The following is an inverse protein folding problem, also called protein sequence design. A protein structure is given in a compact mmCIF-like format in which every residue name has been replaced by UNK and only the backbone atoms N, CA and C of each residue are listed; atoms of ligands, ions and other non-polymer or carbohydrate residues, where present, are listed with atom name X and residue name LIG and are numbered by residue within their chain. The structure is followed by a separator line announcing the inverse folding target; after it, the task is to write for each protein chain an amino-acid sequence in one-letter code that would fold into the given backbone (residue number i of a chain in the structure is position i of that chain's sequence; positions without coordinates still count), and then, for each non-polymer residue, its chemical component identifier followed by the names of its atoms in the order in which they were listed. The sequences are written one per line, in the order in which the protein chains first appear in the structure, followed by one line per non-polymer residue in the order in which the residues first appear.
data_IF_295776521344
#
_entry.id   IF_295776521344
#
_cell.length_a   1.000
_cell.length_b   1.000
_cell.length_c   1.000
_cell.angle_alpha   90.00
_cell.angle_beta   90.00
_cell.angle_gamma   90.00
#
_symmetry.space_group_name_H-M   'P 1'
#
loop_
_entity.id
_entity.type
_entity.pdbx_description
1 polymer ?
#
# COMPACT_ATOMS: atom_id res chain seq x y z
N UNK A 1 17.66 -6.30 1.73
CA UNK A 1 17.31 -6.60 3.57
C UNK A 1 18.73 -7.81 3.51
N UNK A 2 19.00 -7.08 5.48
CA UNK A 2 20.31 -7.75 5.43
C UNK A 2 19.88 -9.37 5.80
N UNK A 3 20.73 -10.25 6.06
CA UNK A 3 20.94 -11.82 5.89
C UNK A 3 20.20 -12.17 7.32
N UNK A 4 20.13 -11.49 8.63
CA UNK A 4 20.05 -11.83 9.74
C UNK A 4 18.42 -11.27 10.05
N UNK A 5 17.79 -10.36 9.13
CA UNK A 5 16.43 -9.93 8.89
C UNK A 5 15.72 -11.35 8.04
N UNK A 6 16.53 -11.47 6.73
CA UNK A 6 16.02 -12.40 5.99
C UNK A 6 15.74 -13.62 6.98
N UNK A 7 16.76 -14.59 7.60
CA UNK A 7 17.00 -15.67 8.71
C UNK A 7 15.64 -15.70 9.52
N UNK A 8 15.75 -14.40 10.66
CA UNK A 8 14.50 -14.66 11.32
C UNK A 8 12.97 -14.68 10.53
N UNK A 9 12.76 -14.05 9.18
CA UNK A 9 11.84 -14.26 8.59
C UNK A 9 11.50 -15.80 7.94
N UNK A 10 12.10 -16.50 7.89
CA UNK A 10 12.42 -17.75 7.61
C UNK A 10 11.79 -18.64 8.73
N UNK A 11 12.79 -18.42 9.82
CA UNK A 11 12.11 -18.60 11.27
C UNK A 11 10.96 -18.42 11.62
N UNK A 12 10.04 -17.96 10.97
CA UNK A 12 8.88 -17.92 11.31
C UNK A 12 7.49 -19.00 9.94
N UNK A 13 8.27 -19.64 9.47
CA UNK A 13 7.22 -20.44 9.26
C UNK A 13 6.70 -19.80 7.45
N UNK A 14 7.46 -18.93 6.82
CA UNK A 14 6.56 -18.22 5.84
C UNK A 14 6.51 -19.28 4.49
N UNK A 15 7.41 -20.44 4.45
CA UNK A 15 7.33 -21.12 3.48
C UNK A 15 7.99 -22.52 4.21
N UNK A 16 7.27 -23.82 3.97
CA UNK A 16 7.82 -25.38 3.81
C UNK A 16 9.16 -25.80 3.09
N UNK A 17 8.87 -25.23 1.79
CA UNK A 17 9.28 -25.92 0.91
C UNK A 17 9.98 -24.25 -0.60
N UNK A 18 11.28 -24.95 0.10
CA UNK A 18 12.15 -23.81 -0.60
C UNK A 18 11.90 -23.55 -1.91
N UNK A 19 11.15 -23.73 -2.69
CA UNK A 19 11.22 -23.39 -3.89
C UNK A 19 9.76 -22.23 -4.11
N UNK A 20 9.49 -22.22 -2.67
CA UNK A 20 7.96 -21.88 -2.13
C UNK A 20 7.91 -20.01 -2.02
N UNK A 21 9.20 -19.86 -1.73
CA UNK A 21 9.95 -18.27 -0.81
C UNK A 21 10.28 -18.66 0.19
N UNK A 22 11.00 -17.55 0.37
CA UNK A 22 11.67 -17.81 1.72
C UNK A 22 11.34 -16.56 2.68
N UNK A 23 10.17 -15.63 2.62
CA UNK A 23 9.86 -14.86 3.03
C UNK A 23 8.20 -14.48 3.16
N UNK A 24 7.46 -14.14 4.01
CA UNK A 24 5.96 -14.23 4.25
C UNK A 24 5.85 -13.41 3.12
N UNK A 25 5.77 -12.82 2.64
CA UNK A 25 5.73 -11.46 1.10
C UNK A 25 6.03 -12.76 -0.27
N UNK A 26 7.36 -13.29 -0.35
CA UNK A 26 7.45 -14.13 -1.21
C UNK A 26 6.54 -14.99 -1.38
N UNK A 27 6.34 -15.67 -0.10
CA UNK A 27 4.95 -16.98 -0.15
C UNK A 27 4.06 -16.96 -0.28
N UNK A 28 3.25 -15.37 -0.02
CA UNK A 28 2.12 -14.93 -0.61
C UNK A 28 2.12 -14.98 -2.14
N UNK A 29 3.09 -14.00 -2.29
CA UNK A 29 2.61 -14.06 -4.15
C UNK A 29 3.04 -15.43 -4.58
N UNK A 30 3.90 -16.18 -4.48
CA UNK A 30 4.12 -18.05 -4.91
C UNK A 30 2.79 -18.66 -4.61
N UNK A 31 1.65 -18.37 -3.55
CA UNK A 31 0.39 -19.08 -3.42
C UNK A 31 -0.09 -18.45 -4.40
N UNK A 32 -0.42 -17.30 -4.04
CA UNK A 32 -0.95 -16.72 -5.34
C UNK A 32 -1.24 -17.08 -6.87
N UNK A 33 0.07 -16.87 -6.74
CA UNK A 33 0.94 -17.33 -8.47
C UNK A 33 0.19 -18.67 -8.96
N UNK A 34 0.62 -20.07 -7.81
CA UNK A 34 0.27 -21.31 -7.73
C UNK A 34 -1.52 -21.37 -8.06
N UNK A 35 -2.23 -20.57 -7.47
CA UNK A 35 -3.45 -20.35 -7.41
C UNK A 35 -3.90 -20.00 -8.74
N UNK A 36 -3.08 -19.71 -9.91
CA UNK A 36 -3.41 -18.93 -11.04
C UNK A 36 -3.45 -17.43 -11.45
N UNK A 37 -2.95 -16.91 -10.59
CA UNK A 37 -3.16 -15.20 -10.34
C UNK A 37 -1.65 -15.00 -11.07
N UNK A 38 -1.55 -13.93 -11.74
CA UNK A 38 -0.89 -13.17 -12.22
C UNK A 38 -0.48 -12.06 -10.90
N UNK A 39 0.64 -12.12 -10.53
CA UNK A 39 1.25 -11.39 -9.51
C UNK A 39 2.03 -10.48 -9.43
N UNK A 40 1.55 -8.70 -9.07
CA UNK A 40 3.11 -8.05 -9.13
C UNK A 40 2.59 -7.33 -7.98
N UNK A 41 3.67 -7.02 -7.49
CA UNK A 41 4.35 -6.55 -6.60
C UNK A 41 5.16 -5.58 -6.26
N UNK A 42 4.85 -4.37 -6.24
CA UNK A 42 5.52 -3.45 -6.06
C UNK A 42 6.17 -2.65 -4.58
N UNK A 43 7.03 -2.30 -4.81
CA UNK A 43 7.67 -1.11 -3.64
C UNK A 43 6.72 0.53 -3.16
N UNK A 44 6.67 0.17 -2.25
CA UNK A 44 5.66 1.46 -1.53
C UNK A 44 7.48 2.63 -1.70
N UNK A 45 6.71 3.73 -1.56
CA UNK A 45 7.27 4.80 -1.67
C UNK A 45 8.14 4.74 -0.34
N UNK A 46 9.81 5.15 -0.81
CA UNK A 46 10.52 4.70 0.37
C UNK A 46 11.31 3.52 0.92
N UNK A 47 10.72 2.45 0.07
CA UNK A 47 11.14 1.08 0.39
C UNK A 47 12.05 0.48 -0.71
N UNK A 48 12.87 -0.46 0.08
CA UNK A 48 13.66 -1.10 -1.14
C UNK A 48 14.35 -0.45 -2.19
N UNK A 49 13.78 -0.19 -3.90
CA UNK A 49 14.14 0.28 -4.95
C UNK A 49 13.51 1.47 -5.10
N UNK A 50 12.59 1.72 -4.73
CA UNK A 50 11.37 3.24 -4.19
C UNK A 50 12.14 3.90 -3.08
N UNK A 51 13.45 4.73 -3.92
CA UNK A 51 14.04 5.58 -2.93
C UNK A 51 14.17 7.01 -3.23
N UNK A 52 13.94 7.29 -4.03
CA UNK A 52 14.07 8.84 -4.48
C UNK A 52 13.07 9.67 -3.71
N UNK A 53 11.84 9.10 -2.74
CA UNK A 53 12.06 9.77 -1.75
C UNK A 53 12.00 8.83 -0.23
N UNK A 54 12.98 9.46 0.54
CA UNK A 54 13.44 8.31 1.64
C UNK A 54 12.52 7.91 2.44
N UNK A 55 12.90 6.84 3.52
CA UNK A 55 12.05 6.16 4.46
C UNK A 55 11.69 7.03 5.41
N UNK A 56 12.16 7.97 5.88
CA UNK A 56 12.60 9.00 6.35
C UNK A 56 11.19 10.28 6.21
N UNK A 57 11.22 10.54 5.22
CA UNK A 57 10.30 11.32 4.72
C UNK A 57 8.64 10.69 4.13
N UNK A 58 9.17 9.67 3.81
CA UNK A 58 8.15 9.00 3.78
C UNK A 58 6.92 8.41 4.99
N UNK A 59 7.61 8.19 5.35
CA UNK A 59 7.01 6.73 6.99
C UNK A 59 7.68 8.03 8.06
N UNK A 60 6.55 7.84 9.32
CA UNK A 60 6.87 8.01 10.51
C UNK A 60 6.90 9.51 11.01
N UNK A 61 5.44 9.51 11.36
CA UNK A 61 5.12 11.23 11.56
C UNK A 61 5.82 12.18 12.47
N UNK A 62 7.05 11.56 13.11
CA UNK A 62 7.66 12.38 14.03
C UNK A 62 8.74 12.95 13.14
N UNK A 63 9.37 12.88 11.66
CA UNK A 63 10.19 13.62 10.92
C UNK A 63 9.49 14.51 10.20
N UNK A 64 7.98 14.76 10.21
CA UNK A 64 6.68 15.61 9.48
C UNK A 64 7.03 16.60 10.32
N UNK A 65 7.28 17.76 10.69
CA UNK A 65 7.35 19.42 11.20
C UNK A 65 7.59 20.29 10.54
N UNK A 66 7.34 21.21 10.94
CA UNK A 66 7.56 22.62 10.30
C UNK A 66 9.00 23.10 10.22
N UNK A 67 9.90 22.23 10.66
CA UNK A 67 11.48 22.27 10.19
C UNK A 67 11.47 21.74 9.27
N UNK A 68 10.65 20.78 8.56
CA UNK A 68 10.54 20.45 7.41
C UNK A 68 10.65 20.74 6.26
N UNK A 69 9.89 22.06 6.01
CA UNK A 69 9.61 23.29 5.21
C UNK A 69 10.86 23.85 4.79
N UNK A 70 11.54 23.74 4.64
CA UNK A 70 13.15 24.00 3.78
C UNK A 70 13.36 22.92 2.79
N UNK A 71 13.96 23.15 1.90
CA UNK A 71 14.42 22.51 0.46
C UNK A 71 15.76 21.05 0.87
N UNK A 72 16.11 21.10 1.92
CA UNK A 72 16.92 19.84 2.49
C UNK A 72 16.07 19.02 3.24
N UNK A 73 14.73 19.40 3.45
CA UNK A 73 14.16 18.75 4.53
C UNK A 73 12.76 18.66 4.16
N UNK A 74 12.15 18.70 2.77
CA UNK A 74 10.73 18.87 2.75
C UNK A 74 10.08 17.73 2.82
N UNK A 75 9.14 17.84 4.12
CA UNK A 75 8.07 17.30 4.24
C UNK A 75 6.53 17.29 3.01
N UNK A 76 6.08 15.90 3.00
CA UNK A 76 4.66 16.03 2.48
C UNK A 76 3.19 16.28 3.43
N UNK A 77 3.97 16.92 4.60
CA UNK A 77 3.13 17.50 5.46
C UNK A 77 3.01 18.89 5.65
N UNK A 78 3.72 19.45 4.90
CA UNK A 78 4.32 20.99 4.89
C UNK A 78 3.14 21.74 4.68
N UNK A 79 2.96 23.15 5.62
CA UNK A 79 2.03 23.94 4.57
C UNK A 79 1.97 24.02 3.18
N UNK A 80 3.44 24.17 2.35
CA UNK A 80 3.10 24.25 0.75
C UNK A 80 2.87 22.45 0.29
N UNK A 81 2.98 21.71 0.44
CA UNK A 81 2.30 20.63 -0.10
C UNK A 81 0.70 20.31 0.47
N UNK A 82 0.58 20.94 1.89
CA UNK A 82 -1.18 21.01 2.11
C UNK A 82 -2.01 21.81 1.09
N UNK A 83 -1.39 22.91 1.01
CA UNK A 83 -1.61 24.27 -0.19
C UNK A 83 -1.85 23.89 -1.66
N UNK A 84 -0.73 22.84 -1.71
CA UNK A 84 -0.95 22.05 -2.83
C UNK A 84 -2.07 20.18 -3.17
N UNK A 85 -2.26 20.08 -1.81
CA UNK A 85 -3.24 19.00 -2.19
C UNK A 85 -2.01 18.07 -2.35
N UNK A 86 -1.00 17.47 -1.58
CA UNK A 86 0.16 16.60 -1.89
C UNK A 86 0.28 16.05 -0.95
N UNK A 87 0.55 14.88 -0.89
CA UNK A 87 0.90 13.92 0.41
C UNK A 87 1.81 12.62 -0.16
N UNK A 88 2.02 12.31 0.64
CA UNK A 88 2.99 10.11 0.53
C UNK A 88 1.66 9.46 0.46
N UNK A 89 0.71 9.60 1.11
CA UNK A 89 -0.34 8.73 0.99
C UNK A 89 -0.87 8.80 -0.61
N UNK A 90 -1.21 10.37 -1.40
CA UNK A 90 -1.41 10.38 -2.59
C UNK A 90 -0.72 10.24 -3.61
N UNK A 91 0.99 9.92 -3.62
CA UNK A 91 1.93 9.73 -4.26
C UNK A 91 1.85 8.36 -4.71
N UNK A 92 1.50 7.31 -3.44
CA UNK A 92 1.66 6.08 -3.04
C UNK A 92 -0.29 5.31 -4.10
N UNK A 93 -1.09 5.89 -3.60
CA UNK A 93 -2.00 5.88 -4.24
C UNK A 93 -2.01 6.39 -5.72
N UNK A 94 -1.47 7.23 -6.68
CA UNK A 94 -1.22 7.41 -7.75
C UNK A 94 -0.36 6.41 -8.31
N UNK A 95 0.88 5.91 -7.77
CA UNK A 95 1.95 4.87 -8.03
C UNK A 95 0.82 3.46 -7.79
N UNK A 96 -0.22 3.27 -6.90
CA UNK A 96 -0.76 2.09 -7.25
C UNK A 96 -1.94 2.25 -8.90
N UNK A 97 -2.17 3.12 -8.67
CA UNK A 97 -3.03 3.24 -10.49
C UNK A 97 -2.50 3.18 -11.21
N UNK A 98 -1.11 3.29 -11.54
CA UNK A 98 -0.01 3.16 -12.50
C UNK A 98 0.22 1.41 -12.65
N UNK A 99 0.18 1.26 -11.64
CA UNK A 99 0.40 -0.38 -11.49
C UNK A 99 -0.58 -1.36 -12.02
N UNK A 100 -1.62 -0.74 -11.79
CA UNK A 100 -2.91 -1.18 -12.44
C UNK A 100 -2.76 -1.04 -14.00
N UNK A 101 -2.64 0.27 -14.59
CA UNK A 101 -2.62 0.46 -16.13
C UNK A 101 -1.38 0.02 -16.46
N UNK A 102 -0.21 -0.46 -15.64
CA UNK A 102 1.13 -1.26 -16.32
C UNK A 102 0.51 -2.66 -16.20
N UNK A 103 -0.33 -3.50 -15.64
CA UNK A 103 -0.86 -4.84 -15.59
C UNK A 103 -1.72 -4.93 -16.64
N UNK A 104 -2.61 -3.79 -17.02
CA UNK A 104 -3.73 -3.68 -18.20
C UNK A 104 -2.92 -4.02 -19.51
N UNK A 105 -1.85 -3.68 -19.43
CA UNK A 105 -1.15 -4.12 -20.71
C UNK A 105 -0.20 -5.07 -20.78
N UNK A 106 0.12 -6.24 -20.03
CA UNK A 106 0.30 -7.76 -20.02
C UNK A 106 -0.65 -8.72 -20.46
N UNK A 107 0.17 -9.61 -21.93
CA UNK A 107 -1.01 -10.14 -22.15
C UNK A 107 -1.51 -11.42 -21.68
N UNK A 108 -1.37 -11.70 -20.42
CA UNK A 108 -1.28 -12.77 -19.81
C UNK A 108 -2.55 -12.71 -18.66
N UNK A 109 -3.03 -10.74 -18.64
CA UNK A 109 -3.55 -10.47 -17.47
C UNK A 109 -4.90 -10.26 -17.92
N UNK A 110 -6.06 -10.74 -17.17
CA UNK A 110 -7.57 -10.99 -17.62
C UNK A 110 -8.29 -9.59 -16.35
N UNK A 111 -8.25 -8.46 -17.66
CA UNK A 111 -8.75 -6.90 -17.32
C UNK A 111 -9.72 -6.92 -16.29
N UNK A 112 -10.67 -7.62 -16.72
CA UNK A 112 -11.95 -7.69 -15.62
C UNK A 112 -11.89 -9.14 -14.41
N UNK A 113 -10.86 -9.29 -13.88
CA UNK A 113 -10.30 -9.80 -13.08
C UNK A 113 -9.20 -9.30 -11.91
N UNK A 114 -8.93 -7.69 -12.02
CA UNK A 114 -8.03 -7.39 -11.47
C UNK A 114 -8.40 -7.43 -10.16
N UNK A 115 -7.48 -7.26 -8.95
CA UNK A 115 -8.02 -7.76 -7.77
C UNK A 115 -6.65 -6.90 -6.44
N UNK A 116 -6.60 -6.44 -5.42
CA UNK A 116 -6.04 -5.65 -4.77
C UNK A 116 -5.93 -6.52 -3.37
N UNK A 117 -4.41 -6.73 -3.02
CA UNK A 117 -4.84 -6.93 -1.21
C UNK A 117 -3.15 -6.30 -0.74
N UNK A 118 -3.21 -6.18 0.48
CA UNK A 118 -2.01 -5.43 1.07
C UNK A 118 -2.26 -5.52 2.15
N UNK A 119 -1.29 -5.36 3.41
CA UNK A 119 -1.38 -5.01 4.68
C UNK A 119 -0.97 -4.31 5.61
N UNK A 120 -1.52 -3.57 6.82
CA UNK A 120 -1.12 -2.09 7.22
C UNK A 120 -1.30 -1.09 6.25
N UNK A 121 0.12 -0.26 5.96
CA UNK A 121 -0.33 0.55 4.90
C UNK A 121 -0.59 0.29 3.71
N UNK A 122 -0.11 -0.94 2.97
CA UNK A 122 -0.75 -1.93 2.28
C UNK A 122 -2.50 -2.20 2.44
N UNK A 123 -3.07 -2.21 3.58
CA UNK A 123 -3.85 -2.26 3.82
C UNK A 123 -5.00 -1.07 3.24
N UNK A 124 -4.52 0.10 3.83
CA UNK A 124 -5.07 1.72 3.65
C UNK A 124 -4.48 1.68 1.92
N UNK A 125 -3.82 1.16 1.05
CA UNK A 125 -3.69 1.43 -0.50
C UNK A 125 -4.98 0.39 -1.15
N UNK A 126 -4.96 -0.97 -0.32
CA UNK A 126 -5.79 -2.03 -0.75
C UNK A 126 -7.13 -0.74 -0.76
N UNK A 127 -7.81 -0.76 0.34
CA UNK A 127 -9.31 0.00 0.59
C UNK A 127 -9.64 1.15 -0.35
N UNK A 128 -8.56 2.43 -0.72
CA UNK A 128 -8.19 3.66 -1.14
C UNK A 128 -8.64 3.21 -2.80
N UNK A 129 -8.00 2.60 -2.88
CA UNK A 129 -7.55 1.52 -4.22
C UNK A 129 -9.18 1.45 -4.96
N UNK A 130 -9.87 0.22 -4.16
CA UNK A 130 -11.27 -0.24 -4.09
C UNK A 130 -11.99 1.17 -4.32
N UNK A 131 -12.07 2.30 -3.42
CA UNK A 131 -12.73 3.53 -3.57
C UNK A 131 -12.46 3.95 -4.50
N UNK A 132 -11.27 4.42 -5.30
CA UNK A 132 -11.14 5.40 -6.39
C UNK A 132 -11.40 4.56 -7.93
N UNK A 133 -10.51 3.49 -7.55
CA UNK A 133 -10.74 2.77 -9.25
C UNK A 133 -11.51 1.33 -9.47
N UNK A 134 -12.00 2.02 -10.42
CA UNK A 134 -13.60 1.32 -10.73
C UNK A 134 -12.83 0.19 -11.35
N UNK A 135 -11.89 -0.27 -11.55
CA UNK A 135 -11.47 -1.65 -12.94
C UNK A 135 -11.56 -2.81 -11.42
N UNK A 136 -11.05 -2.71 -10.23
CA UNK A 136 -11.21 -3.51 -9.17
C UNK A 136 -12.34 -4.26 -9.41
N UNK A 137 -11.87 -5.81 -9.26
CA UNK A 137 -13.47 -6.55 -9.05
C UNK A 137 -13.16 -7.01 -8.12
N UNK A 138 -12.05 -7.09 -7.21
CA UNK A 138 -12.02 -7.73 -5.86
C UNK A 138 -10.98 -7.03 -5.13
N UNK A 139 -11.20 -6.32 -3.38
CA UNK A 139 -10.47 -6.08 -2.55
C UNK A 139 -10.65 -6.80 -1.56
N UNK A 140 -9.23 -6.69 -0.70
CA UNK A 140 -8.65 -7.04 0.31
C UNK A 140 -8.09 -6.83 1.18
N UNK A 141 -8.24 -5.68 1.76
CA UNK A 141 -7.20 -4.93 2.76
C UNK A 141 -7.03 -5.74 4.06
N UNK A 142 -5.81 -6.53 4.67
CA UNK A 142 -5.07 -7.32 5.52
C UNK A 142 -5.02 -5.58 6.74
N UNK A 143 -5.84 -5.46 7.97
CA UNK A 143 -5.89 -5.18 8.96
C UNK A 143 -6.65 -3.58 8.30
N UNK A 144 -6.60 -2.49 9.27
CA UNK A 144 -6.44 -1.23 8.73
C UNK A 144 -8.00 -0.64 8.80
N UNK A 145 -9.33 -1.18 7.96
CA UNK A 145 -10.64 -1.21 8.27
C UNK A 145 -10.91 -0.97 9.81
N UNK A 146 -10.64 0.04 10.24
CA UNK A 146 -10.99 0.00 11.73
C UNK A 146 -11.64 1.44 12.11
N UNK A 147 -12.77 1.36 12.97
CA UNK A 147 -13.27 3.11 13.43
C UNK A 147 -12.39 3.38 14.63
N UNK A 148 -11.86 2.92 14.93
CA UNK A 148 -10.63 3.17 16.18
C UNK A 148 -9.03 3.70 15.70
N UNK A 149 -8.55 3.11 14.78
CA UNK A 149 -7.30 3.27 14.12
C UNK A 149 -7.40 3.76 12.31
N UNK A 150 -7.02 5.16 12.27
CA UNK A 150 -7.24 5.80 10.99
C UNK A 150 -5.71 5.64 10.48
N UNK A 151 -4.87 5.06 10.95
CA UNK A 151 -3.03 4.94 10.54
C UNK A 151 -2.23 5.56 11.35
N UNK A 152 -1.27 4.96 11.10
CA UNK A 152 0.10 5.01 12.10
C UNK A 152 1.01 5.76 11.41
N UNK A 153 0.79 6.39 10.38
CA UNK A 153 2.13 6.67 9.73
C UNK A 153 1.96 7.76 8.57
N UNK A 154 2.70 8.46 7.69
CA UNK A 154 2.42 9.24 6.72
C UNK A 154 1.96 9.27 5.66
N UNK A 155 2.33 7.65 5.18
CA UNK A 155 1.86 7.22 3.95
C UNK A 155 0.48 6.83 3.84
N UNK A 156 0.15 6.92 5.45
CA UNK A 156 -1.32 6.38 5.29
C UNK A 156 -2.10 7.21 5.70
N UNK A 157 -1.87 8.85 5.58
CA UNK A 157 -3.08 9.38 5.76
C UNK A 157 -2.44 10.94 4.86
N UNK A 158 -3.43 11.55 5.15
CA UNK A 158 -3.79 13.15 4.34
C UNK A 158 -4.49 14.21 4.89
N UNK A 159 -4.19 15.23 4.56
CA UNK A 159 -4.67 16.69 4.92
C UNK A 159 -6.23 16.25 4.93
N UNK A 160 -7.05 16.22 5.84
CA UNK A 160 -8.83 16.53 5.85
C UNK A 160 -9.40 15.20 5.10
N UNK A 161 -8.71 14.27 4.97
CA UNK A 161 -9.27 12.81 4.65
C UNK A 161 -10.17 11.88 5.13
N UNK A 162 -10.24 12.30 6.31
CA UNK A 162 -10.66 11.66 7.71
C UNK A 162 -11.52 12.19 8.70
N UNK A 163 -12.29 13.54 7.85
CA UNK A 163 -12.75 14.84 8.73
C UNK A 163 -13.81 13.82 8.94
N UNK A 164 -14.74 13.77 7.78
CA UNK A 164 -16.57 13.32 8.04
C UNK A 164 -16.70 12.10 7.94
N UNK A 165 -15.51 11.32 7.27
CA UNK A 165 -15.46 9.76 7.35
C UNK A 165 -14.71 9.05 7.75
N UNK A 166 -14.52 7.68 8.34
CA UNK A 166 -13.40 7.18 8.53
C UNK A 166 -12.82 5.53 7.54
N UNK A 167 -11.90 5.27 7.66
CA UNK A 167 -11.09 3.78 6.75
C UNK A 167 -12.68 3.14 6.39
N UNK A 168 -13.63 2.91 7.74
CA UNK A 168 -14.92 1.86 7.40
C UNK A 168 -15.45 2.12 6.57
N UNK A 169 -15.87 3.77 6.24
CA UNK A 169 -16.52 4.30 5.08
C UNK A 169 -15.95 4.64 4.05
N UNK A 170 -14.83 4.68 3.99
CA UNK A 170 -14.04 4.80 2.65
C UNK A 170 -14.00 3.02 1.73
N UNK A 171 -13.47 2.54 2.83
CA UNK A 171 -14.00 0.74 2.36
C UNK A 171 -15.04 0.38 1.74
N UNK A 172 -16.13 1.18 2.68
CA UNK A 172 -17.53 0.79 1.94
C UNK A 172 -18.08 1.59 0.71
N UNK A 173 -17.04 2.31 0.17
CA UNK A 173 -17.33 2.84 -1.45
C UNK A 173 -16.84 1.72 -2.22
N UNK A 174 -16.61 0.72 -2.11
CA UNK A 174 -16.10 -0.89 -2.72
C UNK A 174 -17.48 -1.35 -3.20
N UNK A 175 -18.13 -1.08 -2.23
CA UNK A 175 -19.78 -2.19 -2.61
C UNK A 175 -20.43 -1.86 -3.59
N UNK A 176 -20.93 -2.37 -4.53
CA UNK A 176 -21.40 -3.77 -3.88
C UNK A 176 -20.67 -4.82 -4.44
N UNK A 177 -18.99 -4.83 -4.70
CA UNK A 177 -18.18 -5.87 -5.24
C UNK A 177 -17.75 -6.03 -4.32
N UNK A 178 -16.90 -7.64 -3.99
CA UNK A 178 -16.83 -8.63 -3.53
C UNK A 178 -15.34 -7.62 -2.18
N UNK A 179 -16.13 -7.61 -0.72
CA UNK A 179 -14.52 -6.96 -0.30
C UNK A 179 -14.29 -7.98 0.78
N UNK A 180 -12.99 -8.25 0.83
CA UNK A 180 -12.78 -9.08 2.42
C UNK A 180 -11.93 -7.85 2.95
N UNK A 181 -11.78 -8.87 4.36
CA UNK A 181 -10.99 -8.00 5.26
C UNK A 181 -10.53 -8.86 6.60
N UNK A 182 -9.64 -8.63 7.46
CA UNK A 182 -8.96 -9.09 8.77
C UNK A 182 -8.68 -7.73 9.32
#
# INVERSE_FOLDING_TARGET
QNAQAYNRKEGQGAERFENGGRSPLQSRNVQLARMGCVVFHYDMVGYADSIQITEDLAHHFNVQRPEMNHSERWGFFSPQAESNLQSIMGLQTWNSIRSLDFLETLPDVDTARLSITGASGGGTQSFMMGALDSRLAACFPAVMVSTAMQGGCTCENASGLRIPAGNVEIAALFAPKPLGMT
#
